data_IF_426805527178
#
_entry.id   IF_426805527178
#
_cell.length_a   1.000
_cell.length_b   1.000
_cell.length_c   1.000
_cell.angle_alpha   90.00
_cell.angle_beta   90.00
_cell.angle_gamma   90.00
#
_symmetry.space_group_name_H-M   'P 1'
#
loop_
_entity.id
_entity.type
_entity.pdbx_description
1 polymer ?
#
# COMPACT_ATOMS: atom_id res chain seq x y z
N UNK A 1 -1.63 -5.46 -1.84
CA UNK A 1 -2.14 -4.75 -3.09
C UNK A 1 -2.57 -5.27 -4.32
N UNK A 2 -2.39 -6.66 -4.27
CA UNK A 2 -2.38 -7.52 -5.63
C UNK A 2 -3.66 -7.75 -5.51
N UNK A 3 -5.04 -7.44 -4.53
CA UNK A 3 -6.42 -7.58 -4.89
C UNK A 3 -6.20 -6.49 -6.85
N UNK A 4 -5.86 -5.96 -6.92
CA UNK A 4 -5.82 -4.95 -8.11
C UNK A 4 -4.71 -5.44 -9.33
N UNK A 5 -4.69 -6.63 -9.42
CA UNK A 5 -3.44 -6.94 -10.32
C UNK A 5 -3.56 -7.36 -11.43
N UNK A 6 -4.97 -6.48 -12.37
CA UNK A 6 -5.29 -6.28 -13.31
C UNK A 6 -4.72 -5.02 -14.13
N UNK A 7 -4.23 -4.17 -13.17
CA UNK A 7 -4.31 -3.16 -13.22
C UNK A 7 -2.22 -2.92 -13.16
N UNK A 8 -1.67 -4.07 -12.42
CA UNK A 8 -0.29 -4.16 -11.98
C UNK A 8 0.65 -4.71 -12.81
N UNK A 9 1.15 -4.67 -13.93
CA UNK A 9 2.29 -5.00 -15.04
C UNK A 9 3.15 -6.40 -14.42
N UNK A 10 2.20 -7.26 -14.06
CA UNK A 10 2.85 -8.77 -13.80
C UNK A 10 1.83 -9.87 -14.48
N UNK A 11 2.43 -10.34 -15.08
CA UNK A 11 1.68 -11.11 -15.92
C UNK A 11 1.32 -12.66 -15.70
N UNK A 12 1.95 -13.55 -15.01
CA UNK A 12 2.14 -14.53 -14.67
C UNK A 12 2.46 -14.25 -12.97
N UNK A 13 0.97 -14.69 -12.30
CA UNK A 13 0.78 -14.83 -10.90
C UNK A 13 2.19 -15.37 -10.34
N UNK A 14 2.40 -16.48 -10.36
CA UNK A 14 3.04 -17.46 -10.16
C UNK A 14 4.32 -16.25 -9.29
N UNK A 15 5.01 -15.56 -10.26
CA UNK A 15 6.16 -14.18 -9.81
C UNK A 15 5.71 -13.75 -9.00
N UNK A 16 4.22 -13.56 -8.51
CA UNK A 16 4.11 -12.50 -7.31
C UNK A 16 4.69 -12.86 -5.93
N UNK A 17 5.59 -11.70 -5.39
CA UNK A 17 6.68 -11.70 -4.22
C UNK A 17 5.84 -10.41 -3.33
N UNK A 18 5.32 -10.61 -2.34
CA UNK A 18 5.00 -9.86 -1.25
C UNK A 18 5.23 -10.44 0.37
N UNK A 19 5.12 -9.21 0.84
CA UNK A 19 5.20 -9.46 2.33
C UNK A 19 4.21 -9.53 2.78
N UNK A 20 2.72 -8.74 2.07
CA UNK A 20 1.56 -8.94 2.75
C UNK A 20 1.31 -6.97 2.21
N UNK A 21 2.02 -6.34 2.31
CA UNK A 21 1.99 -5.22 2.16
C UNK A 21 0.56 -4.30 1.22
N UNK A 22 0.16 -3.49 1.89
CA UNK A 22 -1.31 -2.73 1.42
C UNK A 22 -2.21 -2.92 2.31
N UNK A 23 -3.71 -2.74 1.98
CA UNK A 23 -4.88 -2.82 2.83
C UNK A 23 -4.57 -2.07 4.40
N UNK A 24 -3.42 -1.00 4.30
CA UNK A 24 -3.49 -0.36 5.76
C UNK A 24 -4.28 0.65 5.60
N UNK A 25 -4.96 1.06 7.15
CA UNK A 25 -5.55 1.97 7.74
C UNK A 25 -6.03 3.21 6.61
N UNK A 26 -7.07 3.90 7.27
CA UNK A 26 -7.55 4.91 6.87
C UNK A 26 -8.09 5.57 8.20
N UNK A 27 -7.49 6.77 8.81
CA UNK A 27 -8.49 7.51 9.98
C UNK A 27 -8.02 8.74 10.11
N UNK A 28 -8.94 9.16 11.22
CA UNK A 28 -8.77 10.41 11.43
C UNK A 28 -8.61 11.03 13.31
N UNK A 29 -7.20 10.47 13.42
CA UNK A 29 -7.21 10.69 15.17
C UNK A 29 -7.27 12.16 15.20
N UNK A 30 -7.96 12.73 15.74
CA UNK A 30 -8.44 13.75 16.21
C UNK A 30 -8.20 15.05 15.39
N UNK A 31 -6.94 14.82 14.96
CA UNK A 31 -5.87 15.85 14.14
C UNK A 31 -6.77 16.86 13.33
N UNK A 32 -8.10 16.83 12.81
CA UNK A 32 -9.00 17.50 12.03
C UNK A 32 -9.76 18.60 12.40
N UNK A 33 -9.71 17.85 13.95
CA UNK A 33 -10.56 18.77 15.25
C UNK A 33 -9.37 20.06 15.28
N UNK A 34 -8.38 19.10 15.24
CA UNK A 34 -7.27 20.79 16.15
C UNK A 34 -6.91 21.80 14.95
N UNK A 35 -7.14 21.09 13.33
CA UNK A 35 -6.96 21.92 12.53
C UNK A 35 -8.00 22.85 12.01
N UNK A 36 -9.33 22.83 12.90
CA UNK A 36 -10.32 23.06 12.16
C UNK A 36 -11.18 22.42 10.72
N UNK A 37 -10.64 21.44 10.73
CA UNK A 37 -10.62 20.38 9.25
C UNK A 37 -12.19 19.32 9.70
N UNK A 38 -13.00 19.86 9.04
CA UNK A 38 -14.24 18.47 9.35
C UNK A 38 -14.45 16.82 8.07
N UNK A 39 -12.79 17.27 7.20
CA UNK A 39 -12.77 15.82 7.02
C UNK A 39 -11.26 15.64 6.76
N UNK A 40 -10.50 15.18 7.36
CA UNK A 40 -9.46 15.24 6.97
C UNK A 40 -9.42 13.19 7.34
N UNK A 41 -8.26 12.43 6.42
CA UNK A 41 -8.26 11.06 6.95
C UNK A 41 -6.46 11.51 6.47
N UNK A 42 -6.38 10.26 7.20
CA UNK A 42 -4.70 9.57 7.01
C UNK A 42 -4.75 8.08 6.98
N UNK A 43 -4.24 8.26 5.05
CA UNK A 43 -3.54 7.06 5.26
C UNK A 43 -2.55 6.45 5.55
N UNK A 44 -2.72 5.39 6.64
CA UNK A 44 -1.59 5.29 7.17
C UNK A 44 -0.34 4.11 6.58
N UNK A 45 0.29 4.71 5.71
CA UNK A 45 1.42 3.58 4.87
C UNK A 45 2.81 3.02 5.96
N UNK A 46 2.78 3.99 7.01
CA UNK A 46 3.56 3.07 8.06
C UNK A 46 3.56 1.96 8.60
N UNK A 47 2.22 1.21 8.80
CA UNK A 47 2.11 -0.03 8.69
C UNK A 47 2.53 -1.16 7.95
N UNK A 48 2.85 -0.96 6.54
CA UNK A 48 3.67 -1.65 5.97
C UNK A 48 4.63 -2.71 6.33
N UNK A 49 5.11 -4.06 5.73
CA UNK A 49 6.07 -4.74 6.07
C UNK A 49 7.20 -4.06 6.55
N UNK A 50 7.59 -3.10 5.26
CA UNK A 50 9.04 -2.55 5.60
C UNK A 50 9.29 -0.86 6.60
N UNK A 51 7.73 -0.36 6.59
CA UNK A 51 7.96 0.82 7.79
C UNK A 51 7.30 1.83 6.89
N UNK A 52 6.91 1.56 5.20
CA UNK A 52 7.01 2.82 4.33
C UNK A 52 5.97 2.18 3.66
N UNK A 53 5.45 3.03 2.60
CA UNK A 53 5.14 3.36 1.51
C UNK A 53 5.25 2.34 0.30
N UNK A 54 6.89 2.15 0.15
CA UNK A 54 7.99 1.63 -0.49
C UNK A 54 7.62 0.38 -0.59
N UNK A 55 7.28 -0.48 0.11
CA UNK A 55 6.58 -2.09 0.48
C UNK A 55 6.06 -2.12 -0.84
N UNK A 56 4.89 -1.58 -1.17
CA UNK A 56 4.65 -1.88 -2.61
C UNK A 56 5.32 -1.74 -3.77
N UNK A 57 5.68 -0.41 -3.80
CA UNK A 57 6.30 -0.77 -5.04
C UNK A 57 7.67 -1.25 -5.42
N UNK A 58 8.25 -1.71 -4.11
CA UNK A 58 9.31 -3.02 -4.17
C UNK A 58 9.22 -4.38 -4.96
N UNK A 59 7.34 -4.44 -3.89
CA UNK A 59 6.79 -6.43 -4.63
C UNK A 59 6.62 -5.78 -5.76
N UNK A 60 5.62 -5.07 -6.62
CA UNK A 60 5.52 -4.98 -7.83
C UNK A 60 7.30 -5.40 -8.59
N UNK A 61 7.87 -4.05 -8.31
CA UNK A 61 9.16 -4.42 -9.00
C UNK A 61 9.62 -5.88 -9.01
N UNK A 62 9.89 -6.11 -7.81
CA UNK A 62 10.82 -7.78 -8.00
C UNK A 62 9.99 -8.49 -8.76
N UNK A 63 8.38 -8.98 -8.49
CA UNK A 63 7.22 -9.26 -8.87
C UNK A 63 7.73 -9.47 -10.96
N UNK A 64 7.84 -8.34 -11.09
CA UNK A 64 7.76 -8.21 -12.68
C UNK A 64 9.50 -8.53 -12.74
N UNK A 65 10.08 -8.47 -12.09
CA UNK A 65 11.17 -9.25 -12.44
C UNK A 65 11.96 -10.21 -12.92
N UNK A 66 10.61 -10.47 -12.14
CA UNK A 66 10.65 -12.70 -12.42
C UNK A 66 9.86 -13.21 -13.27
N UNK A 67 8.99 -11.80 -13.92
CA UNK A 67 7.69 -12.27 -14.68
C UNK A 67 8.42 -12.52 -16.87
#
# INVERSE_FOLDING_TARGET
MWRYREVIPVVDPANIVTLGEGHTPLHSQGLGKHLGMKSLLIKDEGVNPTGSFKARGLSAAVSRLLS
#
